data_IF_202260322033
#
_entry.id   IF_202260322033
#
_cell.length_a   1.000
_cell.length_b   1.000
_cell.length_c   1.000
_cell.angle_alpha   90.00
_cell.angle_beta   90.00
_cell.angle_gamma   90.00
#
_symmetry.space_group_name_H-M   'P 1'
#
loop_
_entity.id
_entity.type
_entity.pdbx_description
1 polymer ?
#
# COMPACT_ATOMS: atom_id res chain seq x y z
N UNK A 1 -19.43 8.52 4.74
CA UNK A 1 -19.68 10.33 5.23
C UNK A 1 -20.94 10.47 5.42
N UNK A 2 -21.76 10.49 3.90
CA UNK A 2 -22.72 11.30 3.79
C UNK A 2 -24.03 11.29 4.52
N UNK A 3 -24.63 9.62 5.11
CA UNK A 3 -24.59 8.87 6.30
C UNK A 3 -25.04 9.81 7.71
N UNK A 4 -23.46 9.83 8.22
CA UNK A 4 -23.41 10.52 9.21
C UNK A 4 -23.80 11.86 9.40
N UNK A 5 -23.14 12.62 8.86
CA UNK A 5 -23.43 14.33 8.43
C UNK A 5 -25.46 14.49 8.27
N UNK A 6 -25.99 12.72 7.55
CA UNK A 6 -28.00 13.47 7.57
C UNK A 6 -27.88 13.19 9.10
N UNK A 7 -27.42 12.04 9.93
CA UNK A 7 -27.33 11.76 11.06
C UNK A 7 -27.20 13.12 12.45
N UNK A 8 -26.27 13.58 11.83
CA UNK A 8 -25.85 15.34 12.63
C UNK A 8 -27.29 16.37 12.48
N UNK A 9 -27.72 16.40 11.31
CA UNK A 9 -28.36 17.35 10.89
C UNK A 9 -29.96 17.11 11.32
N UNK A 10 -30.19 15.59 11.26
CA UNK A 10 -31.35 14.91 11.56
C UNK A 10 -31.63 15.30 13.46
N UNK A 11 -30.51 15.10 14.20
CA UNK A 11 -30.07 15.70 15.39
C UNK A 11 -30.49 16.44 15.95
N UNK A 12 -29.66 17.36 15.29
CA UNK A 12 -30.10 19.02 15.60
C UNK A 12 -31.65 19.34 15.17
N UNK A 13 -31.90 19.21 14.08
CA UNK A 13 -33.12 19.31 13.66
C UNK A 13 -34.43 18.72 14.84
N UNK A 14 -34.00 17.71 15.32
CA UNK A 14 -35.04 16.69 16.44
C UNK A 14 -34.90 17.16 18.07
N UNK A 15 -33.61 17.56 18.11
CA UNK A 15 -33.03 17.81 19.61
C UNK A 15 -32.56 19.03 19.68
N UNK A 16 -32.37 20.17 18.50
CA UNK A 16 -32.20 21.11 19.05
C UNK A 16 -30.23 21.52 19.56
N UNK A 17 -30.04 20.11 19.24
CA UNK A 17 -28.25 19.80 19.90
C UNK A 17 -28.32 18.38 18.64
N UNK A 18 -26.77 18.52 18.64
CA UNK A 18 -26.10 17.35 17.97
C UNK A 18 -24.97 17.01 17.93
N UNK A 19 -24.25 16.34 17.83
CA UNK A 19 -22.46 15.83 17.96
C UNK A 19 -21.57 16.89 17.13
N UNK A 20 -20.34 17.14 17.67
CA UNK A 20 -19.73 17.55 16.75
C UNK A 20 -18.51 16.56 16.10
N UNK A 21 -18.83 16.73 14.52
CA UNK A 21 -18.51 15.39 13.74
C UNK A 21 -16.62 15.72 13.17
N UNK A 22 -15.54 15.27 13.18
CA UNK A 22 -14.75 15.15 12.94
C UNK A 22 -14.49 13.87 11.63
N UNK A 23 -13.62 14.60 10.66
CA UNK A 23 -13.87 13.82 9.37
C UNK A 23 -12.46 13.92 9.27
N UNK A 24 -11.43 12.83 9.30
CA UNK A 24 -10.19 12.49 9.02
C UNK A 24 -9.87 11.92 7.69
N UNK A 25 -9.04 12.65 6.70
CA UNK A 25 -8.29 11.57 5.57
C UNK A 25 -7.01 11.76 5.70
N UNK A 26 -7.08 10.31 5.83
CA UNK A 26 -5.44 9.45 5.61
C UNK A 26 -5.16 9.59 4.19
N UNK A 27 -4.06 11.16 4.09
CA UNK A 27 -2.95 9.91 3.28
C UNK A 27 -1.84 9.60 3.34
N UNK A 28 -1.59 8.62 1.88
CA UNK A 28 -1.18 7.81 1.52
C UNK A 28 -0.34 8.53 0.50
N UNK A 29 0.94 8.14 0.36
CA UNK A 29 2.55 8.46 -0.70
C UNK A 29 1.87 8.36 -1.98
N UNK A 30 0.88 7.09 -2.31
CA UNK A 30 0.74 6.94 -3.42
C UNK A 30 -1.21 7.58 -3.65
N UNK A 31 -1.18 8.47 -2.80
CA UNK A 31 -2.74 9.47 -3.23
C UNK A 31 -2.20 10.37 -4.05
N UNK A 32 -2.88 10.36 -5.30
CA UNK A 32 -2.35 11.37 -6.15
C UNK A 32 -3.50 12.28 -5.85
N UNK A 33 -3.31 13.76 -6.39
CA UNK A 33 -3.88 15.15 -6.25
C UNK A 33 -5.35 15.05 -6.49
N UNK A 34 -5.79 14.31 -7.73
CA UNK A 34 -7.12 14.24 -7.83
C UNK A 34 -8.21 13.65 -7.36
N UNK A 35 -7.71 12.08 -6.26
CA UNK A 35 -8.19 11.82 -5.04
C UNK A 35 -8.35 12.88 -4.13
N UNK A 36 -7.42 13.52 -3.70
CA UNK A 36 -7.72 14.46 -2.46
C UNK A 36 -8.94 15.48 -2.85
N UNK A 37 -8.90 15.90 -4.71
CA UNK A 37 -10.05 16.81 -5.01
C UNK A 37 -11.18 16.18 -4.98
N UNK A 38 -11.40 15.08 -5.08
CA UNK A 38 -12.50 14.15 -4.88
C UNK A 38 -12.97 14.21 -3.27
N UNK A 39 -11.85 13.94 -2.69
CA UNK A 39 -12.52 14.27 -1.05
C UNK A 39 -13.04 15.66 -0.96
N UNK A 40 -12.07 16.55 -1.26
CA UNK A 40 -12.75 18.27 -0.85
C UNK A 40 -14.12 18.56 -1.60
N UNK A 41 -14.33 17.75 -2.90
CA UNK A 41 -15.80 17.91 -3.33
C UNK A 41 -16.67 17.27 -3.07
N UNK A 42 -16.52 16.44 -1.84
CA UNK A 42 -17.45 15.63 -0.95
C UNK A 42 -17.58 16.47 -0.14
N UNK A 43 -16.46 16.96 0.73
CA UNK A 43 -16.67 18.12 1.64
C UNK A 43 -17.36 18.83 1.28
N UNK A 44 -17.32 19.84 0.15
CA UNK A 44 -17.95 21.42 0.02
C UNK A 44 -19.31 20.61 0.11
N UNK A 45 -19.54 19.42 -1.02
CA UNK A 45 -20.93 18.92 -1.25
C UNK A 45 -21.99 19.00 0.28
N UNK A 46 -21.55 18.44 1.32
CA UNK A 46 -22.11 17.89 2.21
C UNK A 46 -21.83 19.35 3.59
N UNK A 47 -21.47 20.25 2.73
CA UNK A 47 -21.07 21.77 3.51
C UNK A 47 -20.70 21.77 4.96
N UNK A 48 -19.51 20.82 5.02
CA UNK A 48 -18.84 20.14 6.09
C UNK A 48 -18.02 21.17 6.85
N UNK A 49 -17.43 21.94 5.81
CA UNK A 49 -15.89 23.25 5.92
C UNK A 49 -16.93 24.25 6.27
N UNK A 50 -18.00 25.07 5.80
CA UNK A 50 -18.98 25.46 6.25
C UNK A 50 -19.53 25.45 7.88
N UNK A 51 -19.60 24.36 8.15
CA UNK A 51 -20.12 24.08 9.72
C UNK A 51 -19.29 24.26 10.98
N UNK A 52 -19.21 24.56 12.07
CA UNK A 52 -18.49 24.73 12.90
C UNK A 52 -18.93 23.56 14.06
N UNK A 53 -19.97 23.03 13.33
CA UNK A 53 -19.83 21.68 14.51
C UNK A 53 -18.88 20.42 13.85
N UNK A 54 -18.34 20.85 12.79
CA UNK A 54 -17.66 19.92 11.75
C UNK A 54 -15.74 20.60 11.94
N UNK A 55 -15.24 19.13 11.75
CA UNK A 55 -13.64 19.51 11.55
C UNK A 55 -13.07 18.52 10.55
N UNK A 56 -12.39 19.16 9.55
CA UNK A 56 -11.58 18.39 8.81
C UNK A 56 -10.47 18.17 8.93
N UNK A 57 -9.77 16.72 8.88
CA UNK A 57 -8.33 16.68 9.01
C UNK A 57 -7.97 16.21 8.22
N UNK A 58 -6.28 16.02 8.12
CA UNK A 58 -5.75 15.38 7.19
C UNK A 58 -4.30 14.75 8.09
N UNK A 59 -4.64 13.63 7.87
CA UNK A 59 -3.51 12.22 8.40
C UNK A 59 -2.20 12.32 7.49
N UNK A 60 -1.03 12.93 7.60
CA UNK A 60 0.12 12.64 6.66
C UNK A 60 1.19 11.72 7.53
N UNK A 61 1.90 10.94 7.48
CA UNK A 61 2.50 9.67 8.21
C UNK A 61 1.70 9.91 9.82
N UNK A 62 2.80 10.78 10.56
CA UNK A 62 2.24 11.05 11.90
C UNK A 62 1.91 11.87 12.33
N UNK A 63 1.34 12.82 11.12
CA UNK A 63 1.63 14.27 11.74
C UNK A 63 -0.31 14.10 11.88
N UNK A 64 -1.01 15.59 11.99
CA UNK A 64 -2.11 15.76 12.11
C UNK A 64 -2.41 16.64 11.96
N UNK A 65 -3.02 17.10 11.01
CA UNK A 65 -3.28 19.27 10.31
C UNK A 65 -4.70 18.71 10.29
N UNK A 66 -5.18 20.64 9.70
CA UNK A 66 -6.21 20.57 8.97
C UNK A 66 -6.69 20.31 7.87
N UNK A 67 -7.51 19.80 7.06
CA UNK A 67 -7.59 19.11 5.35
C UNK A 67 -7.25 20.29 4.82
N UNK A 68 -6.37 20.52 4.13
CA UNK A 68 -6.43 21.47 3.08
C UNK A 68 -5.24 20.60 1.65
N UNK A 69 -6.42 20.62 0.80
CA UNK A 69 -6.60 19.71 -0.39
C UNK A 69 -5.42 20.43 -1.67
N UNK A 70 -4.71 21.63 -0.93
CA UNK A 70 -3.39 21.97 -1.51
C UNK A 70 -2.13 21.88 -1.03
N UNK A 71 -2.35 21.38 0.40
CA UNK A 71 -1.25 20.95 1.21
C UNK A 71 -0.66 19.91 0.20
N UNK A 72 1.30 20.43 0.17
CA UNK A 72 1.89 19.31 0.10
C UNK A 72 2.56 18.24 0.85
N UNK A 73 2.48 17.38 0.03
CA UNK A 73 3.10 15.99 0.87
C UNK A 73 4.39 15.94 1.57
N UNK A 74 4.66 15.84 2.70
CA UNK A 74 5.88 15.72 3.79
C UNK A 74 7.09 14.81 3.27
N UNK A 75 7.59 15.47 2.75
CA UNK A 75 9.40 15.06 2.00
C UNK A 75 9.54 13.87 2.71
N UNK A 76 9.33 13.78 4.53
CA UNK A 76 10.28 12.71 5.37
C UNK A 76 8.95 11.40 4.93
N UNK A 77 7.95 11.58 4.94
CA UNK A 77 6.82 10.58 4.25
C UNK A 77 6.91 10.01 2.99
N UNK A 78 7.70 11.07 2.00
CA UNK A 78 7.40 10.66 0.51
C UNK A 78 9.03 9.82 1.01
N UNK A 79 9.89 9.95 1.25
CA UNK A 79 11.78 9.29 1.81
C UNK A 79 11.02 7.91 2.59
N UNK A 80 10.28 7.94 3.07
CA UNK A 80 10.15 6.50 4.55
C UNK A 80 9.61 5.41 3.24
N UNK A 81 8.35 6.00 2.40
CA UNK A 81 7.56 5.11 1.48
C UNK A 81 8.38 4.60 0.47
N UNK A 82 9.30 5.53 -0.21
CA UNK A 82 10.24 5.18 -1.33
C UNK A 82 11.07 3.84 -0.44
N UNK A 83 12.02 3.82 0.49
CA UNK A 83 12.50 2.98 1.30
C UNK A 83 11.73 2.08 1.38
N UNK A 84 10.59 1.92 1.87
CA UNK A 84 9.70 0.59 2.45
C UNK A 84 9.63 0.07 0.71
N UNK A 85 9.01 0.83 -0.13
CA UNK A 85 9.09 0.24 -1.19
C UNK A 85 9.99 -0.57 -1.73
N UNK A 86 10.82 -0.50 -1.88
CA UNK A 86 12.62 -0.92 -2.59
C UNK A 86 12.96 -2.42 -2.06
N UNK A 87 12.98 -1.99 -0.26
CA UNK A 87 13.21 -2.56 0.93
C UNK A 87 12.29 -3.82 0.70
N UNK A 88 11.05 -3.67 0.68
CA UNK A 88 9.76 -4.92 0.33
C UNK A 88 9.94 -5.24 -1.03
N UNK A 89 9.88 -4.83 -2.28
CA UNK A 89 9.95 -5.05 -3.32
C UNK A 89 11.55 -6.08 -3.64
N UNK A 90 12.60 -5.83 -3.34
CA UNK A 90 13.68 -6.38 -3.41
C UNK A 90 13.31 -8.06 -2.80
N UNK A 91 12.97 -7.83 -1.57
CA UNK A 91 12.52 -9.48 -0.61
C UNK A 91 11.00 -9.97 -1.57
N UNK A 92 10.39 -9.36 -2.87
CA UNK A 92 9.09 -10.18 -3.35
C UNK A 92 9.46 -10.02 -4.39
N UNK A 93 10.43 -9.82 -5.20
CA UNK A 93 10.88 -9.95 -6.95
C UNK A 93 9.44 -9.10 -7.42
N UNK A 94 9.19 -8.04 -6.73
CA UNK A 94 8.61 -6.60 -7.15
C UNK A 94 6.83 -7.99 -7.14
N UNK A 95 6.88 -8.28 -6.35
CA UNK A 95 5.05 -8.80 -6.24
C UNK A 95 4.25 -7.14 -5.99
N UNK A 96 3.51 -6.76 -6.34
CA UNK A 96 2.91 -5.46 -6.83
C UNK A 96 2.47 -5.36 -5.17
N UNK A 97 1.41 -6.45 -4.63
CA UNK A 97 0.54 -5.98 -3.24
C UNK A 97 2.03 -6.00 -2.04
N UNK A 98 2.48 -6.61 -2.18
CA UNK A 98 3.85 -6.66 -0.61
C UNK A 98 4.92 -5.17 -0.98
N UNK A 99 4.81 -4.94 -2.11
CA UNK A 99 5.58 -3.85 -2.34
C UNK A 99 4.84 -2.59 -2.30
N UNK A 100 3.75 -2.41 -2.36
CA UNK A 100 2.81 -1.26 -2.29
C UNK A 100 1.84 -0.98 -1.18
N UNK A 101 1.44 -2.19 -0.56
CA UNK A 101 0.30 -2.23 0.13
C UNK A 101 0.89 -2.37 1.72
N UNK A 102 1.46 -3.10 1.70
CA UNK A 102 1.36 -3.81 3.20
C UNK A 102 1.89 -2.76 4.34
N UNK A 103 2.90 -1.42 3.96
CA UNK A 103 3.49 -0.67 4.71
C UNK A 103 2.57 0.49 4.94
N UNK A 104 1.45 0.36 3.90
CA UNK A 104 0.26 1.16 3.86
C UNK A 104 -0.95 0.87 4.53
N UNK A 105 -1.29 -0.27 4.35
CA UNK A 105 -2.30 -1.19 5.11
C UNK A 105 -1.82 -0.42 6.81
N UNK A 106 -0.74 -1.05 7.44
CA UNK A 106 -0.18 -0.66 8.60
C UNK A 106 -0.16 1.24 8.99
N UNK A 107 0.07 1.98 8.32
CA UNK A 107 -0.23 3.70 8.02
C UNK A 107 -1.49 4.05 8.34
N UNK A 108 -2.39 3.21 7.87
CA UNK A 108 -4.10 3.25 7.67
C UNK A 108 -4.72 2.54 8.84
N UNK A 109 -3.98 1.87 9.81
CA UNK A 109 -4.20 1.49 11.13
C UNK A 109 -4.01 2.80 12.07
N UNK A 110 -2.35 2.90 11.51
CA UNK A 110 -2.12 4.30 12.42
C UNK A 110 -3.09 5.46 11.98
N UNK A 111 -3.39 5.62 11.55
CA UNK A 111 -4.11 7.18 10.78
C UNK A 111 -5.46 6.69 12.12
N UNK A 112 -5.83 5.86 12.65
CA UNK A 112 -7.08 5.81 13.32
C UNK A 112 -6.73 6.15 15.12
N UNK A 113 -5.15 5.58 14.88
CA UNK A 113 -4.94 5.57 16.54
C UNK A 113 -4.43 7.65 16.76
N UNK A 114 -4.29 7.74 15.80
CA UNK A 114 -3.92 9.18 15.50
C UNK A 114 -5.66 10.56 15.87
N UNK A 115 -5.89 9.61 14.70
CA UNK A 115 -7.50 10.39 14.87
C UNK A 115 -8.41 10.37 15.69
N UNK A 116 -8.30 9.06 16.52
CA UNK A 116 -8.86 8.35 17.72
C UNK A 116 -8.68 9.51 18.64
N UNK A 117 -6.71 9.73 19.10
CA UNK A 117 -6.70 10.39 20.03
C UNK A 117 -6.22 12.01 19.79
N UNK A 118 -6.44 12.62 18.69
CA UNK A 118 -6.24 13.84 18.31
C UNK A 118 -7.18 14.89 19.29
N UNK A 119 -6.74 15.81 19.86
CA UNK A 119 -7.39 17.35 20.62
C UNK A 119 -7.69 16.31 22.05
N UNK A 120 -9.39 16.29 22.55
CA UNK A 120 -10.12 15.85 23.29
C UNK A 120 -9.69 14.32 23.38
N UNK A 121 -9.76 14.01 22.20
CA UNK A 121 -10.25 12.37 21.56
C UNK A 121 -11.31 12.03 21.21
N UNK A 122 -11.57 10.89 20.39
CA UNK A 122 -13.26 10.87 20.42
C UNK A 122 -13.84 9.60 21.00
N UNK A 123 -15.46 9.83 21.10
CA UNK A 123 -16.22 9.41 21.73
C UNK A 123 -16.46 7.86 21.17
N UNK A 124 -16.89 8.22 19.49
CA UNK A 124 -17.52 7.18 18.69
C UNK A 124 -16.28 7.11 17.32
N UNK A 125 -16.28 6.13 17.12
CA UNK A 125 -15.56 5.64 15.73
C UNK A 125 -16.34 5.31 14.64
N UNK A 126 -16.59 5.83 13.72
CA UNK A 126 -17.21 5.24 12.59
C UNK A 126 -16.87 4.95 11.71
N UNK A 127 -16.82 3.24 10.71
CA UNK A 127 -16.62 2.93 9.72
C UNK A 127 -17.53 2.44 8.49
N UNK A 128 -17.24 2.51 7.60
CA UNK A 128 -17.63 2.34 6.27
C UNK A 128 -17.60 0.94 6.19
N UNK A 129 -16.51 0.21 6.83
CA UNK A 129 -16.41 -1.25 6.50
C UNK A 129 -17.62 -2.21 6.82
N UNK A 130 -17.72 -3.24 5.63
CA UNK A 130 -18.43 -4.51 6.27
C UNK A 130 -18.73 -5.20 7.43
N UNK A 131 -19.34 -5.85 8.14
CA UNK A 131 -19.28 -7.04 9.34
C UNK A 131 -18.11 -7.95 9.02
N UNK A 132 -18.31 -8.63 7.64
CA UNK A 132 -17.58 -9.41 7.12
C UNK A 132 -16.02 -9.01 6.66
N UNK A 133 -15.85 -7.98 6.61
CA UNK A 133 -14.42 -7.23 6.31
C UNK A 133 -13.66 -7.04 7.46
N UNK A 134 -14.50 -6.53 8.80
CA UNK A 134 -14.22 -6.32 10.18
C UNK A 134 -13.68 -7.68 10.81
N UNK A 135 -14.44 -8.66 10.50
CA UNK A 135 -14.52 -10.56 10.98
C UNK A 135 -13.19 -10.60 10.53
N UNK A 136 -12.60 -10.31 9.19
CA UNK A 136 -11.73 -11.10 8.48
C UNK A 136 -10.78 -10.13 8.81
N UNK A 137 -10.37 -9.15 9.38
CA UNK A 137 -9.26 -7.96 9.75
C UNK A 137 -8.79 -8.59 10.64
N UNK A 138 -10.07 -8.41 11.87
CA UNK A 138 -10.02 -8.89 12.95
C UNK A 138 -9.30 -10.45 13.22
N UNK A 139 -10.06 -11.68 12.81
CA UNK A 139 -9.84 -13.13 12.71
C UNK A 139 -8.39 -12.88 12.13
N UNK A 140 -7.64 -12.63 10.86
CA UNK A 140 -6.57 -11.98 10.41
C UNK A 140 -5.07 -11.38 11.25
N UNK A 141 -5.46 -10.50 11.39
CA UNK A 141 -4.82 -9.67 13.22
C UNK A 141 -4.34 -10.87 13.96
N UNK A 142 -5.54 -11.25 14.61
CA UNK A 142 -5.14 -12.01 15.83
C UNK A 142 -4.56 -13.48 15.53
N UNK A 143 -4.87 -13.90 14.34
CA UNK A 143 -3.96 -14.99 13.80
C UNK A 143 -2.48 -14.40 13.81
N UNK A 144 -1.83 -13.70 13.45
CA UNK A 144 -0.99 -12.70 12.86
C UNK A 144 -0.10 -12.92 14.72
N UNK A 145 -0.50 -11.77 15.53
CA UNK A 145 -0.23 -11.34 16.71
C UNK A 145 0.08 -13.10 17.51
N UNK A 146 -0.80 -14.27 17.08
CA UNK A 146 -0.50 -15.50 18.04
C UNK A 146 1.05 -15.86 17.63
N UNK A 147 1.20 -15.77 15.83
CA UNK A 147 2.30 -16.21 15.57
C UNK A 147 3.68 -15.42 16.00
N UNK A 148 3.86 -13.84 15.22
CA UNK A 148 4.64 -13.34 15.22
C UNK A 148 4.89 -12.73 16.73
N UNK A 149 3.50 -12.19 17.04
CA UNK A 149 4.01 -11.09 18.34
C UNK A 149 3.17 -11.89 20.12
N UNK A 150 3.78 -12.76 20.74
CA UNK A 150 3.23 -13.44 21.34
C UNK A 150 2.46 -12.73 22.59
N UNK A 151 1.81 -12.46 23.41
CA UNK A 151 0.93 -11.58 24.08
C UNK A 151 2.18 -11.32 25.41
N UNK A 152 2.64 -10.47 25.34
CA UNK A 152 3.61 -10.10 27.10
C UNK A 152 2.61 -9.17 27.74
N UNK A 153 2.42 -9.00 28.46
CA UNK A 153 1.51 -8.56 29.74
C UNK A 153 0.88 -7.83 29.33
N UNK A 154 -0.91 -7.76 29.71
CA UNK A 154 -2.29 -7.46 29.42
C UNK A 154 -1.43 -6.21 29.20
N UNK A 155 -2.35 -5.55 28.24
CA UNK A 155 -1.76 -4.11 27.45
C UNK A 155 -3.15 -3.66 28.16
N UNK A 156 -3.07 -2.43 29.30
CA UNK A 156 -3.96 -1.59 29.85
C UNK A 156 -4.51 -0.64 28.68
N UNK A 157 -5.91 -0.75 28.91
CA UNK A 157 -6.98 0.20 27.95
C UNK A 157 -8.22 -0.86 27.50
N UNK A 158 -9.12 -0.34 26.73
CA UNK A 158 -10.07 -0.55 26.10
C UNK A 158 -10.42 -1.66 25.04
N UNK A 159 -10.89 -2.48 24.40
CA UNK A 159 -11.09 -3.29 23.70
C UNK A 159 -10.24 -3.23 22.47
N UNK A 160 -10.51 -1.23 22.08
CA UNK A 160 -9.57 -1.35 20.85
C UNK A 160 -8.06 -0.89 20.74
N UNK A 161 -7.69 0.18 22.10
CA UNK A 161 -6.37 0.30 22.68
C UNK A 161 -5.74 -0.88 21.94
N UNK A 162 -5.92 -2.13 23.00
CA UNK A 162 -5.17 -3.55 23.05
C UNK A 162 -5.07 -4.32 21.48
N UNK A 163 -6.09 -3.78 21.21
CA UNK A 163 -5.67 -4.39 19.08
C UNK A 163 -4.67 -3.27 18.44
N UNK A 164 -4.92 -2.30 18.68
CA UNK A 164 -3.57 -1.41 18.14
C UNK A 164 -2.36 -1.31 18.90
N UNK A 165 -2.47 -1.69 19.77
CA UNK A 165 -1.52 -2.16 20.41
C UNK A 165 -0.57 -3.29 20.01
N UNK A 166 -1.42 -4.47 19.35
CA UNK A 166 -0.79 -5.77 19.22
C UNK A 166 -0.29 -5.60 17.10
N UNK A 167 -1.32 -4.78 16.81
CA UNK A 167 -1.08 -4.16 15.45
C UNK A 167 0.60 -3.13 15.31
N UNK A 168 0.81 -2.58 16.74
CA UNK A 168 2.01 -1.93 16.62
C UNK A 168 3.21 -2.58 17.25
N UNK A 169 3.01 -3.83 17.65
CA UNK A 169 3.86 -4.88 17.99
C UNK A 169 4.64 -5.81 16.56
N UNK A 170 3.22 -6.13 15.50
CA UNK A 170 3.27 -6.44 14.44
C UNK A 170 3.96 -5.58 13.27
N UNK A 171 3.77 -4.08 13.50
CA UNK A 171 4.49 -3.47 12.78
C UNK A 171 6.51 -3.47 12.78
N UNK A 172 6.66 -3.13 14.29
CA UNK A 172 7.56 -3.38 14.91
C UNK A 172 8.34 -4.76 14.49
N UNK A 173 7.86 -5.76 14.16
CA UNK A 173 8.33 -6.77 14.20
C UNK A 173 8.34 -6.97 12.26
N UNK A 174 7.10 -6.85 11.56
CA UNK A 174 7.41 -6.52 10.04
C UNK A 174 8.49 -5.62 9.82
N UNK A 175 8.81 -4.31 10.30
CA UNK A 175 10.02 -3.23 9.57
C UNK A 175 11.16 -3.45 10.37
N UNK A 176 11.03 -4.41 11.49
CA UNK A 176 12.76 -5.03 11.75
C UNK A 176 13.43 -5.76 11.23
N UNK A 177 12.64 -6.87 10.61
CA UNK A 177 12.44 -7.74 9.32
C UNK A 177 12.83 -7.42 8.38
N UNK A 178 12.19 -6.20 7.53
CA UNK A 178 12.61 -5.90 6.52
C UNK A 178 13.63 -4.84 6.30
N UNK A 179 13.93 -4.01 7.68
CA UNK A 179 15.24 -2.93 7.62
C UNK A 179 15.98 -3.46 8.16
N UNK A 180 16.28 -4.72 8.93
CA UNK A 180 17.50 -5.17 9.64
C UNK A 180 17.10 -4.91 11.37
N UNK A 181 17.73 -6.21 12.26
CA UNK A 181 17.62 -5.56 13.46
C UNK A 181 19.23 -3.84 13.82
N UNK A 182 19.55 -3.61 12.86
CA UNK A 182 20.85 -2.57 12.98
C UNK A 182 19.88 -1.56 12.69
N UNK A 183 18.70 -1.45 12.05
CA UNK A 183 18.43 -0.20 11.80
C UNK A 183 18.04 0.94 12.66
N UNK A 184 18.03 2.13 12.08
CA UNK A 184 18.32 3.15 13.08
C UNK A 184 17.14 3.27 13.97
N UNK A 185 16.98 3.67 14.91
CA UNK A 185 15.74 3.56 16.36
C UNK A 185 14.69 4.34 15.60
N UNK A 186 15.03 5.65 14.98
CA UNK A 186 13.93 6.13 14.40
C UNK A 186 13.31 5.57 13.62
N UNK A 187 13.90 4.61 12.48
CA UNK A 187 13.77 4.36 10.97
C UNK A 187 11.93 3.21 11.56
N UNK A 188 12.15 2.76 12.82
CA UNK A 188 11.11 2.07 13.25
C UNK A 188 9.95 2.89 13.83
N UNK A 189 10.40 3.23 14.92
CA UNK A 189 10.02 4.54 15.80
C UNK A 189 9.13 5.33 14.56
N UNK A 190 9.36 5.98 13.45
CA UNK A 190 8.31 6.39 12.35
C UNK A 190 7.42 5.66 11.74
N UNK A 191 7.48 4.26 11.92
CA UNK A 191 6.28 2.98 11.42
C UNK A 191 5.14 2.45 12.49
N UNK A 192 5.66 2.85 13.70
CA UNK A 192 4.75 2.75 14.89
C UNK A 192 2.80 2.82 15.11
N UNK A 193 2.56 1.75 15.11
CA UNK A 193 1.16 2.17 15.35
C UNK A 193 0.34 2.84 16.47
N UNK A 194 0.11 4.34 16.40
CA UNK A 194 -0.31 4.98 17.69
C UNK A 194 -1.65 3.72 18.59
N UNK A 195 -1.47 3.63 19.89
CA UNK A 195 -2.46 2.60 20.33
C UNK A 195 -3.12 3.44 21.70
N UNK A 196 -2.80 4.53 22.08
CA UNK A 196 -2.98 5.25 23.14
C UNK A 196 -3.52 6.14 22.70
N UNK A 197 -5.98 5.17 22.59
CA UNK A 197 -6.88 5.80 22.68
C UNK A 197 -7.44 6.20 23.79
N UNK A 198 -8.67 6.96 23.67
CA UNK A 198 -9.52 7.06 25.16
C UNK A 198 -10.60 6.02 25.12
N UNK A 199 -10.27 5.83 26.48
CA UNK A 199 -10.84 4.34 27.02
C UNK A 199 -12.26 4.21 26.80
N UNK A 200 -13.18 5.82 26.70
CA UNK A 200 -14.62 5.62 25.85
C UNK A 200 -15.30 5.37 24.92
N UNK A 201 -13.58 5.39 23.96
CA UNK A 201 -14.07 5.46 22.59
C UNK A 201 -14.86 3.66 22.38
N UNK A 202 -15.62 4.23 21.17
CA UNK A 202 -16.83 3.07 20.74
C UNK A 202 -16.71 2.99 19.16
N UNK A 203 -17.01 1.91 19.05
CA UNK A 203 -17.02 1.54 17.04
C UNK A 203 -18.54 1.45 16.67
N UNK A 204 -18.74 1.88 15.51
CA UNK A 204 -20.10 1.54 15.10
C UNK A 204 -19.69 1.85 13.63
N UNK A 205 -20.37 0.68 12.94
CA UNK A 205 -20.19 0.57 11.01
C UNK A 205 -21.75 0.67 11.09
N UNK A 206 -21.83 1.94 9.84
CA UNK A 206 -23.00 1.63 9.24
C UNK A 206 -23.56 0.75 8.88
N UNK A 207 -23.15 -0.53 8.44
CA UNK A 207 -22.97 -1.58 7.70
C UNK A 207 -24.37 -2.24 8.95
N UNK A 208 -24.10 -2.22 9.79
CA UNK A 208 -25.02 -3.04 11.35
C UNK A 208 -26.53 -2.95 11.14
N UNK A 209 -26.92 -1.65 10.73
CA UNK A 209 -28.26 -1.07 10.53
C UNK A 209 -28.61 -0.96 8.87
N UNK A 210 -27.81 -0.81 8.19
CA UNK A 210 -27.99 -0.67 6.23
C UNK A 210 -27.87 -1.74 5.50
N UNK A 211 -28.15 -2.42 4.50
CA UNK A 211 -28.27 -2.92 3.25
C UNK A 211 -27.24 -2.46 2.47
N UNK A 212 -26.21 -2.07 2.08
CA UNK A 212 -25.47 -1.29 0.94
C UNK A 212 -25.20 -2.35 -0.15
N UNK A 213 -25.93 -1.34 -1.39
CA UNK A 213 -25.33 -2.17 -2.60
C UNK A 213 -24.84 -0.86 -3.44
N UNK A 214 -23.34 -1.29 -4.08
CA UNK A 214 -22.94 0.10 -4.48
C UNK A 214 -23.32 0.86 -5.71
N UNK A 215 -24.18 -0.33 -6.65
CA UNK A 215 -25.16 0.15 -7.74
C UNK A 215 -26.10 0.97 -7.41
N UNK A 216 -26.27 0.98 -6.22
CA UNK A 216 -27.99 1.86 -6.32
C UNK A 216 -27.24 3.17 -5.68
N UNK A 217 -25.79 3.88 -5.70
CA UNK A 217 -25.39 4.80 -4.81
C UNK A 217 -24.53 5.85 -5.78
N UNK A 218 -24.48 5.43 -7.31
CA UNK A 218 -24.03 6.16 -8.32
C UNK A 218 -24.78 7.97 -8.36
N UNK A 219 -25.59 8.13 -8.17
CA UNK A 219 -26.27 9.44 -8.14
C UNK A 219 -25.62 10.25 -6.92
N UNK A 220 -25.45 9.39 -6.11
CA UNK A 220 -25.24 10.14 -4.61
C UNK A 220 -23.54 10.66 -4.85
N UNK A 221 -22.91 9.56 -5.62
CA UNK A 221 -21.02 9.57 -5.48
C UNK A 221 -21.21 10.91 -6.69
N UNK A 222 -21.46 10.68 -7.70
CA UNK A 222 -21.14 11.21 -9.17
C UNK A 222 -22.13 12.68 -9.11
N UNK A 223 -23.31 12.72 -8.90
CA UNK A 223 -24.36 13.63 -8.89
C UNK A 223 -24.29 14.32 -7.71
N UNK A 224 -24.46 14.02 -6.28
CA UNK A 224 -24.82 14.93 -5.62
C UNK A 224 -22.75 15.11 -4.82
N UNK A 225 -22.27 14.26 -4.42
CA UNK A 225 -20.77 14.41 -4.13
C UNK A 225 -20.04 15.10 -4.92
N UNK A 226 -20.61 15.18 -6.13
CA UNK A 226 -19.17 15.38 -7.66
C UNK A 226 -18.06 14.52 -7.52
N UNK A 227 -18.02 13.34 -7.14
CA UNK A 227 -16.71 12.50 -7.72
C UNK A 227 -16.65 12.33 -9.00
N UNK A 228 -15.33 12.60 -9.63
CA UNK A 228 -14.85 12.41 -10.94
C UNK A 228 -13.84 11.48 -10.53
N UNK A 229 -14.01 10.28 -11.83
CA UNK A 229 -13.05 9.40 -12.58
C UNK A 229 -12.04 9.84 -13.05
N UNK A 230 -11.05 9.72 -12.44
CA UNK A 230 -9.59 10.40 -12.99
C UNK A 230 -8.45 9.57 -13.83
N UNK A 231 -7.54 9.92 -14.50
CA UNK A 231 -7.12 8.69 -15.77
C UNK A 231 -5.89 8.12 -14.90
N UNK A 232 -5.77 8.94 -14.16
CA UNK A 232 -4.66 8.67 -13.10
C UNK A 232 -4.91 8.27 -11.56
N UNK A 233 -5.91 8.72 -11.30
CA UNK A 233 -6.32 8.04 -9.96
C UNK A 233 -7.38 7.01 -9.99
N UNK A 234 -6.47 5.94 -9.59
CA UNK A 234 -7.22 4.20 -10.05
C UNK A 234 -7.44 4.06 -8.62
N UNK A 235 -8.73 4.07 -8.20
CA UNK A 235 -8.57 4.00 -6.93
C UNK A 235 -10.32 3.74 -6.64
N UNK A 236 -10.84 2.76 -6.52
CA UNK A 236 -12.29 2.96 -6.31
C UNK A 236 -12.94 2.11 -5.18
N UNK A 237 -12.27 1.91 -4.11
CA UNK A 237 -11.96 1.75 -2.69
C UNK A 237 -11.62 2.67 -1.50
N UNK A 238 -12.23 2.84 0.03
CA UNK A 238 -12.09 4.35 1.01
C UNK A 238 -11.03 3.35 1.26
N UNK A 239 -9.54 2.87 1.10
CA UNK A 239 -8.67 2.15 1.21
C UNK A 239 -7.50 1.60 0.89
N UNK A 240 -7.32 2.10 -0.45
CA UNK A 240 -6.47 1.46 -1.54
C UNK A 240 -5.38 2.43 -1.71
N UNK A 241 -4.72 1.81 -0.66
CA UNK A 241 -3.40 2.76 -0.96
C UNK A 241 -2.61 1.36 -2.13
N UNK A 242 -2.55 0.78 -3.18
CA UNK A 242 -2.18 0.16 -4.15
C UNK A 242 -2.44 1.08 -5.35
N UNK A 243 -1.41 1.04 -5.99
CA UNK A 243 -2.23 1.74 -7.33
C UNK A 243 -2.22 0.65 -8.35
N UNK A 244 -3.10 0.13 -8.80
CA UNK A 244 -3.06 -0.61 -9.69
C UNK A 244 -2.32 -0.31 -10.91
N UNK A 245 -2.08 0.26 -11.13
CA UNK A 245 -1.30 0.64 -12.77
C UNK A 245 0.20 0.52 -12.24
N UNK A 246 0.83 0.47 -11.55
CA UNK A 246 1.91 0.64 -10.67
C UNK A 246 2.39 -0.82 -10.69
N UNK A 247 1.16 -1.52 -10.10
CA UNK A 247 1.12 -3.17 -10.37
C UNK A 247 1.44 -3.87 -11.46
N UNK A 248 0.43 -3.14 -12.31
CA UNK A 248 0.06 -3.76 -14.00
C UNK A 248 1.60 -3.49 -14.54
N UNK A 249 2.32 -2.39 -14.02
CA UNK A 249 3.45 -1.87 -14.40
C UNK A 249 4.55 -2.77 -14.28
N UNK A 250 4.80 -2.80 -13.27
CA UNK A 250 5.72 -4.13 -12.23
C UNK A 250 5.63 -5.27 -13.33
N UNK A 251 4.25 -5.77 -13.12
CA UNK A 251 3.62 -7.05 -13.58
C UNK A 251 4.81 -7.11 -15.14
N UNK A 252 4.46 -5.95 -16.00
CA UNK A 252 4.75 -5.66 -17.42
C UNK A 252 6.60 -5.75 -17.82
N UNK A 253 7.29 -5.32 -16.49
CA UNK A 253 8.68 -5.16 -16.34
C UNK A 253 9.18 -6.41 -15.97
N UNK A 254 8.73 -6.91 -15.35
CA UNK A 254 9.11 -8.70 -14.72
C UNK A 254 8.92 -9.20 -16.21
N UNK A 255 7.71 -9.54 -16.52
CA UNK A 255 7.62 -10.08 -17.98
C UNK A 255 8.31 -9.62 -18.64
N UNK A 256 9.02 -8.35 -19.15
CA UNK A 256 9.86 -8.00 -20.34
C UNK A 256 11.27 -8.46 -20.08
N UNK A 257 11.59 -8.24 -18.45
CA UNK A 257 12.82 -8.51 -18.37
C UNK A 257 13.32 -9.56 -17.62
N UNK A 258 12.55 -9.98 -16.93
CA UNK A 258 12.70 -11.02 -16.36
C UNK A 258 12.06 -12.26 -17.12
N UNK A 259 11.32 -12.40 -17.77
CA UNK A 259 10.77 -13.37 -17.87
C UNK A 259 11.06 -13.44 -19.79
N UNK A 260 12.04 -12.20 -20.16
CA UNK A 260 11.87 -12.37 -21.83
C UNK A 260 10.84 -12.17 -22.80
N UNK A 261 9.54 -12.09 -22.27
CA UNK A 261 8.50 -11.98 -22.71
C UNK A 261 8.31 -10.32 -22.70
N UNK A 262 7.05 -9.94 -23.77
CA UNK A 262 7.00 -8.53 -24.28
C UNK A 262 6.02 -7.96 -22.87
N UNK A 263 6.18 -6.76 -22.55
CA UNK A 263 5.77 -6.02 -21.84
C UNK A 263 4.30 -6.16 -21.95
N UNK A 264 3.84 -5.58 -23.63
CA UNK A 264 2.42 -6.00 -23.33
C UNK A 264 1.68 -7.05 -22.52
N UNK A 265 2.09 -8.59 -22.73
CA UNK A 265 1.54 -9.38 -22.89
C UNK A 265 1.73 -9.87 -20.46
N UNK A 266 2.79 -8.49 -19.97
CA UNK A 266 2.82 -8.87 -18.51
C UNK A 266 1.32 -7.79 -18.28
N UNK A 267 1.33 -6.76 -19.23
CA UNK A 267 0.07 -5.85 -18.58
C UNK A 267 -0.87 -6.65 -18.95
N UNK A 268 -1.27 -7.10 -20.02
CA UNK A 268 -2.30 -8.26 -20.53
C UNK A 268 -3.05 -8.78 -18.93
N UNK A 269 -1.98 -9.47 -18.33
CA UNK A 269 -1.89 -10.62 -17.73
C UNK A 269 -2.74 -10.27 -16.23
N UNK A 270 -1.90 -8.51 -15.85
CA UNK A 270 -2.62 -7.97 -14.55
C UNK A 270 -3.78 -7.33 -14.71
N UNK A 271 -3.91 -6.61 -16.17
CA UNK A 271 -5.29 -6.24 -16.28
C UNK A 271 -6.46 -6.93 -16.59
N UNK A 272 -6.02 -8.13 -17.16
CA UNK A 272 -7.35 -8.94 -17.26
C UNK A 272 -7.60 -9.46 -15.71
N UNK A 273 -6.61 -9.68 -14.88
CA UNK A 273 -6.96 -9.94 -13.31
C UNK A 273 -7.48 -9.08 -12.42
N UNK A 274 -7.20 -7.64 -12.94
CA UNK A 274 -8.12 -6.38 -11.83
C UNK A 274 -9.23 -6.61 -12.42
N UNK A 275 -9.82 -6.47 -13.69
CA UNK A 275 -10.85 -6.77 -14.48
C UNK A 275 -11.35 -7.89 -13.63
N UNK A 276 -11.43 -8.89 -13.70
CA UNK A 276 -12.10 -10.08 -12.56
C UNK A 276 -12.03 -9.73 -11.40
N UNK A 277 -11.10 -9.38 -10.84
CA UNK A 277 -11.45 -9.14 -9.12
C UNK A 277 -12.59 -7.62 -9.31
N UNK A 278 -12.81 -6.49 -10.01
CA UNK A 278 -13.77 -5.41 -10.45
C UNK A 278 -14.89 -6.46 -10.36
N UNK A 279 -15.13 -7.09 -11.37
CA UNK A 279 -16.75 -7.62 -11.32
C UNK A 279 -17.29 -8.86 -10.25
N UNK A 280 -15.73 -9.85 -9.66
CA UNK A 280 -16.25 -10.47 -8.31
C UNK A 280 -16.83 -9.84 -7.26
N UNK A 281 -16.16 -8.35 -7.42
CA UNK A 281 -16.77 -7.29 -5.87
C UNK A 281 -18.26 -6.45 -6.64
N UNK A 282 -18.74 -7.22 -7.43
CA UNK A 282 -19.95 -6.59 -8.05
C UNK A 282 -20.10 -5.00 -8.40
N UNK A 283 -18.81 -4.66 -9.10
CA UNK A 283 -19.06 -3.08 -9.22
C UNK A 283 -19.47 -2.95 -10.48
N UNK A 284 -20.06 -1.80 -10.90
CA UNK A 284 -21.20 -1.36 -11.62
C UNK A 284 -20.02 -1.74 -13.52
N UNK A 285 -20.90 -2.22 -14.24
CA UNK A 285 -20.67 -3.02 -15.46
C UNK A 285 -19.96 -1.52 -16.66
N UNK A 286 -20.33 -0.92 -16.50
CA UNK A 286 -19.86 0.90 -16.88
C UNK A 286 -18.68 1.01 -16.53
N UNK A 287 -18.51 0.78 -15.57
CA UNK A 287 -17.15 1.61 -14.72
C UNK A 287 -16.18 0.03 -15.54
N UNK A 288 -16.00 -0.96 -15.19
CA UNK A 288 -15.44 -2.03 -15.92
C UNK A 288 -15.00 -2.10 -17.22
N UNK A 289 -16.11 -1.28 -17.75
CA UNK A 289 -16.09 -0.96 -19.36
C UNK A 289 -14.76 0.30 -19.47
N UNK A 290 -15.44 1.32 -18.86
CA UNK A 290 -14.39 2.14 -18.12
C UNK A 290 -12.71 2.36 -18.55
N UNK A 291 -12.53 1.21 -17.08
CA UNK A 291 -11.41 0.98 -16.49
C UNK A 291 -10.80 0.03 -17.97
N UNK A 292 -11.49 -0.73 -18.73
CA UNK A 292 -10.94 -1.61 -19.67
C UNK A 292 -10.51 -0.85 -21.46
N UNK A 293 -11.29 0.08 -21.19
CA UNK A 293 -11.21 0.76 -22.43
C UNK A 293 -9.52 1.24 -22.05
N UNK A 294 -9.02 2.02 -21.10
CA UNK A 294 -7.87 2.82 -21.07
C UNK A 294 -6.83 1.98 -21.62
N UNK A 295 -6.74 0.55 -21.48
CA UNK A 295 -5.88 -0.22 -22.23
C UNK A 295 -5.58 -1.30 -23.37
N UNK A 296 -6.57 -0.30 -23.93
CA UNK A 296 -6.91 -0.93 -25.24
C UNK A 296 -6.64 0.31 -26.28
N UNK A 297 -6.34 -0.67 -27.69
CA UNK A 297 -6.08 -0.02 -28.85
C UNK A 297 -4.70 0.81 -29.10
N UNK A 298 -4.39 1.61 -30.28
CA UNK A 298 -3.40 1.15 -30.79
C UNK A 298 -2.49 2.42 -29.87
N UNK A 299 -1.55 1.98 -29.26
CA UNK A 299 -0.14 2.89 -28.33
C UNK A 299 -0.74 2.96 -27.37
N UNK A 300 -1.81 1.94 -26.69
CA UNK A 300 -2.21 2.10 -25.30
C UNK A 300 -0.81 1.79 -24.28
N UNK A 301 -0.60 0.51 -24.57
CA UNK A 301 0.87 0.12 -23.75
C UNK A 301 1.77 0.92 -23.42
N UNK A 302 2.05 1.66 -24.67
CA UNK A 302 3.41 2.26 -24.71
C UNK A 302 2.67 3.83 -23.65
N UNK A 303 1.55 4.19 -24.42
CA UNK A 303 0.74 5.79 -22.62
C UNK A 303 0.53 5.16 -21.63
N UNK A 304 0.58 3.33 -21.51
CA UNK A 304 0.55 3.11 -20.13
C UNK A 304 1.64 3.18 -19.16
N UNK A 305 2.98 2.59 -20.21
CA UNK A 305 3.94 2.73 -19.37
C UNK A 305 4.72 4.13 -19.25
N UNK A 306 4.51 5.02 -19.96
CA UNK A 306 4.91 6.03 -19.82
C UNK A 306 4.39 7.05 -18.74
N UNK A 307 2.99 6.84 -18.74
CA UNK A 307 2.28 7.33 -17.47
C UNK A 307 2.32 6.81 -16.02
N UNK A 308 2.56 5.72 -16.18
CA UNK A 308 3.33 4.93 -14.91
C UNK A 308 4.43 4.77 -14.48
N UNK A 309 5.23 4.99 -15.66
CA UNK A 309 6.74 5.87 -15.51
C UNK A 309 7.00 7.18 -14.71
N UNK A 310 6.13 7.72 -15.31
CA UNK A 310 6.57 9.65 -14.38
C UNK A 310 5.72 9.48 -13.12
N UNK A 311 4.70 8.60 -12.92
CA UNK A 311 3.84 8.62 -11.94
C UNK A 311 4.75 7.66 -10.75
N UNK A 312 5.46 6.70 -10.84
CA UNK A 312 6.47 6.39 -9.94
C UNK A 312 7.67 7.42 -9.86
N UNK A 313 8.26 8.22 -10.86
CA UNK A 313 9.25 8.81 -10.61
C UNK A 313 8.57 10.60 -10.06
N UNK A 314 7.17 11.18 -10.27
CA UNK A 314 7.13 12.16 -9.52
C UNK A 314 6.67 11.90 -7.98
N UNK A 315 5.90 11.02 -8.01
CA UNK A 315 5.09 10.37 -6.82
C UNK A 315 6.54 10.08 -5.97
N UNK A 316 7.26 9.11 -5.87
CA UNK A 316 7.97 7.78 -5.04
C UNK A 316 9.96 8.04 -5.57
N UNK A 317 9.77 8.77 -6.50
CA UNK A 317 11.25 9.11 -7.41
C UNK A 317 11.65 8.14 -7.99
N UNK A 318 11.22 6.85 -8.22
CA UNK A 318 11.38 5.49 -8.60
C UNK A 318 11.89 5.77 -10.20
N UNK A 319 13.02 5.08 -10.50
CA UNK A 319 13.20 4.86 -12.10
C UNK A 319 12.71 3.57 -12.56
N UNK A 320 12.37 3.15 -13.62
CA UNK A 320 12.17 2.13 -14.73
C UNK A 320 13.57 0.90 -14.21
N UNK A 321 14.74 1.36 -13.99
CA UNK A 321 16.21 0.90 -13.81
C UNK A 321 15.88 0.41 -12.33
N UNK A 322 15.42 1.13 -11.00
CA UNK A 322 15.22 0.70 -10.09
C UNK A 322 13.96 -0.37 -9.98
N UNK A 323 12.89 -0.15 -10.21
CA UNK A 323 11.72 -1.37 -10.57
C UNK A 323 12.33 -2.62 -11.04
N UNK A 324 13.15 -2.24 -12.05
CA UNK A 324 13.96 -3.66 -12.91
C UNK A 324 14.50 -4.44 -11.76
N UNK A 325 15.40 -3.63 -11.24
CA UNK A 325 16.61 -4.20 -10.20
C UNK A 325 15.79 -4.60 -9.16
N UNK A 326 14.40 -4.24 -9.00
CA UNK A 326 13.65 -4.87 -7.75
C UNK A 326 13.10 -5.96 -8.28
N UNK A 327 12.46 -6.33 -9.68
CA UNK A 327 11.78 -7.20 -9.84
C UNK A 327 12.82 -8.37 -10.24
N UNK A 328 14.39 -8.21 -10.75
CA UNK A 328 15.28 -9.36 -10.63
C UNK A 328 15.95 -9.75 -8.93
N UNK A 329 15.18 -8.65 -7.83
CA UNK A 329 16.10 -8.72 -6.26
C UNK A 329 17.29 -9.40 -6.38
N UNK A 330 18.03 -8.79 -6.88
CA UNK A 330 19.70 -9.45 -7.13
C UNK A 330 20.57 -9.43 -6.18
N UNK A 331 20.11 -8.49 -5.16
CA UNK A 331 21.15 -8.34 -3.80
C UNK A 331 20.25 -9.19 -2.30
N UNK A 332 19.66 -9.62 -3.37
CA UNK A 332 18.73 -10.38 -1.93
C UNK A 332 19.16 -12.10 -2.01
N UNK A 333 18.72 -12.63 -0.63
CA UNK A 333 19.20 -14.36 -0.89
C UNK A 333 20.38 -14.16 -1.00
N UNK A 334 21.42 -13.64 0.00
CA UNK A 334 23.14 -13.90 -0.97
C UNK A 334 22.99 -13.51 -1.98
N UNK A 335 22.65 -12.75 -2.31
CA UNK A 335 23.03 -12.44 -3.97
C UNK A 335 22.34 -13.76 -4.80
N UNK A 336 21.52 -14.12 -5.10
CA UNK A 336 21.35 -15.44 -5.77
C UNK A 336 20.96 -15.46 -7.26
N UNK A 337 20.52 -13.98 -7.10
CA UNK A 337 20.21 -13.32 -8.28
C UNK A 337 20.99 -12.64 -9.49
N UNK A 338 21.82 -12.71 -8.60
CA UNK A 338 23.00 -11.03 -8.88
C UNK A 338 24.09 -11.29 -10.72
N UNK A 339 23.79 -12.72 -10.84
CA UNK A 339 24.48 -13.02 -11.74
C UNK A 339 23.78 -13.46 -13.10
N UNK A 340 22.29 -13.43 -12.63
CA UNK A 340 21.68 -13.34 -14.36
C UNK A 340 21.26 -12.21 -14.31
N UNK A 341 20.98 -11.27 -13.24
CA UNK A 341 20.48 -9.94 -13.44
C UNK A 341 21.96 -8.55 -14.74
N UNK A 342 23.01 -8.83 -13.81
CA UNK A 342 24.40 -8.62 -14.10
C UNK A 342 24.58 -8.99 -15.33
N UNK A 343 24.31 -9.99 -15.71
CA UNK A 343 24.32 -10.76 -17.38
C UNK A 343 23.21 -9.62 -18.58
N UNK A 344 22.27 -9.73 -17.92
CA UNK A 344 21.08 -9.00 -18.33
C UNK A 344 21.01 -7.52 -19.07
N UNK A 345 21.30 -6.98 -17.23
CA UNK A 345 20.88 -5.26 -17.15
C UNK A 345 22.64 -4.68 -16.99
N UNK A 346 23.22 -5.23 -16.69
CA UNK A 346 24.45 -4.34 -16.50
C UNK A 346 25.88 -5.27 -16.73
N UNK A 347 25.84 -5.64 -18.12
CA UNK A 347 26.92 -6.57 -18.07
C UNK A 347 28.49 -5.91 -17.80
N UNK A 348 28.73 -4.58 -18.33
CA UNK A 348 29.96 -4.11 -18.02
C UNK A 348 30.70 -4.48 -16.70
N UNK A 349 29.60 -5.12 -14.97
CA UNK A 349 29.54 -5.18 -14.38
C UNK A 349 29.82 -6.61 -13.66
N UNK A 350 29.36 -7.62 -14.78
CA UNK A 350 29.71 -8.81 -14.67
C UNK A 350 31.01 -9.85 -14.58
N UNK A 351 32.30 -8.89 -14.52
CA UNK A 351 33.24 -9.31 -14.40
C UNK A 351 33.64 -9.09 -12.70
N UNK A 352 33.12 -8.31 -11.81
CA UNK A 352 32.82 -7.44 -10.46
C UNK A 352 32.12 -8.40 -9.84
N UNK A 353 31.25 -9.63 -10.01
CA UNK A 353 30.48 -10.22 -9.29
C UNK A 353 31.25 -10.44 -8.01
N UNK A 354 32.02 -11.31 -7.71
CA UNK A 354 32.89 -11.54 -6.71
C UNK A 354 33.00 -10.60 -5.63
N UNK A 355 33.47 -8.94 -6.20
CA UNK A 355 33.75 -7.83 -5.65
C UNK A 355 32.05 -7.65 -5.08
N UNK A 356 31.22 -7.70 -5.66
CA UNK A 356 29.80 -7.13 -5.51
C UNK A 356 29.36 -8.23 -4.17
N UNK A 357 29.83 -9.49 -4.52
CA UNK A 357 29.54 -10.65 -3.20
C UNK A 357 29.83 -9.67 -1.97
N UNK A 358 31.60 -9.61 -1.99
CA UNK A 358 32.18 -9.02 -0.78
C UNK A 358 31.90 -7.69 -0.45
N UNK A 359 31.82 -6.86 -1.12
CA UNK A 359 31.16 -5.98 -0.68
C UNK A 359 29.75 -5.60 0.29
N UNK A 360 28.92 -6.64 -0.49
CA UNK A 360 27.37 -6.99 0.41
C UNK A 360 27.27 -7.70 1.37
N UNK A 361 28.45 -8.61 1.74
CA UNK A 361 28.82 -9.70 2.81
C UNK A 361 29.38 -8.91 3.72
N UNK A 362 29.92 -7.82 3.55
CA UNK A 362 30.27 -6.86 4.44
C UNK A 362 31.85 -7.21 4.62
N UNK A 363 32.80 -8.24 3.46
CA UNK A 363 34.34 -8.96 3.67
C UNK A 363 34.66 -8.25 3.38
N UNK A 364 35.36 -6.77 2.34
CA UNK A 364 35.49 -5.84 2.01
C UNK A 364 35.43 -4.22 2.21
N UNK A 365 36.34 -3.55 2.33
CA UNK A 365 36.06 -2.00 2.27
C UNK A 365 35.13 -1.46 1.25
N UNK A 366 34.75 -0.03 1.48
CA UNK A 366 34.01 0.07 0.26
C UNK A 366 34.79 0.67 -0.84
N UNK A 367 34.71 -0.05 -2.01
CA UNK A 367 34.99 0.87 -3.36
C UNK A 367 33.64 1.80 -3.27
N UNK A 368 33.88 3.16 -3.30
CA UNK A 368 33.08 4.07 -3.56
C UNK A 368 32.59 4.36 -4.63
N UNK A 369 33.15 4.09 -5.54
CA UNK A 369 32.99 4.12 -7.54
C UNK A 369 31.67 2.85 -6.99
N UNK A 370 32.04 1.62 -7.05
CA UNK A 370 31.30 0.25 -6.46
C UNK A 370 30.10 0.66 -6.29
N UNK A 371 29.98 0.96 -5.00
CA UNK A 371 28.92 1.22 -3.71
C UNK A 371 28.16 2.06 -4.59
N UNK A 372 28.45 3.31 -4.90
CA UNK A 372 27.79 4.25 -5.81
C UNK A 372 27.15 4.13 -7.12
N UNK A 373 27.75 3.06 -7.71
CA UNK A 373 26.45 2.66 -9.11
C UNK A 373 25.95 1.49 -8.22
N UNK A 374 26.03 0.71 -7.45
CA UNK A 374 24.87 0.18 -6.82
C UNK A 374 23.94 0.70 -6.13
N UNK A 375 24.10 1.73 -5.38
CA UNK A 375 23.24 2.46 -4.81
C UNK A 375 22.11 3.17 -6.21
N UNK A 376 22.87 3.73 -6.92
CA UNK A 376 21.93 4.28 -8.26
C UNK A 376 21.42 3.68 -8.65
N UNK A 377 21.53 2.48 -9.09
CA UNK A 377 20.54 1.16 -9.91
C UNK A 377 19.82 0.60 -8.88
N UNK A 378 20.29 0.45 -7.47
CA UNK A 378 19.04 -0.53 -7.03
C UNK A 378 17.98 1.05 -6.24
N UNK A 379 18.19 2.07 -6.03
CA UNK A 379 17.86 3.15 -5.25
C UNK A 379 18.17 3.02 -3.61
N UNK A 380 18.80 2.04 -3.26
CA UNK A 380 18.95 1.88 -2.06
C UNK A 380 20.33 1.95 -1.37
N UNK A 381 21.16 2.40 -0.29
CA UNK A 381 22.54 2.87 0.28
C UNK A 381 22.73 1.60 0.57
N UNK A 382 24.38 1.32 -0.04
CA UNK A 382 25.28 0.10 0.80
C UNK A 382 24.55 -0.46 2.18
N UNK A 383 24.66 0.11 3.05
CA UNK A 383 24.07 -0.04 4.45
C UNK A 383 22.22 -1.27 4.34
N UNK A 384 21.63 -1.02 3.31
CA UNK A 384 20.31 -1.34 3.08
C UNK A 384 20.36 -2.12 2.20
N UNK A 385 21.43 -3.00 1.09
CA UNK A 385 21.90 -3.82 0.31
C UNK A 385 22.04 -4.53 1.01
N UNK A 386 22.98 -4.59 1.69
CA UNK A 386 23.93 -5.35 2.94
C UNK A 386 23.03 -6.08 3.98
N UNK A 387 21.90 -5.51 4.53
CA UNK A 387 20.42 -6.28 4.53
C UNK A 387 20.04 -6.98 3.73
N UNK A 388 19.73 -6.38 2.89
CA UNK A 388 19.10 -7.40 1.63
C UNK A 388 19.30 -8.75 1.73
N UNK A 389 20.93 -8.15 1.42
CA UNK A 389 21.80 -9.63 1.08
C UNK A 389 21.56 -10.86 2.18
N UNK A 390 21.70 -10.43 3.47
CA UNK A 390 21.51 -11.60 4.72
C UNK A 390 20.11 -11.56 4.64
N UNK A 391 19.27 -11.06 4.22
CA UNK A 391 17.77 -11.47 4.25
C UNK A 391 17.06 -12.74 3.57
N UNK A 392 16.19 -13.51 3.91
CA UNK A 392 15.89 -14.45 3.26
C UNK A 392 14.20 -13.47 1.96
N UNK A 393 15.00 -14.49 0.74
CA UNK A 393 13.87 -13.85 -0.59
C UNK A 393 12.42 -14.96 -0.30
N UNK A 394 11.59 -14.11 0.06
CA UNK A 394 10.03 -15.18 -0.56
C UNK A 394 10.04 -15.96 -1.46
N UNK A 395 9.89 -17.08 -1.14
CA UNK A 395 9.73 -18.35 -2.32
C UNK A 395 8.34 -18.79 -2.20
N UNK A 396 7.54 -18.31 -3.80
CA UNK A 396 6.36 -18.53 -3.78
C UNK A 396 5.56 -19.82 -3.63
N UNK A 397 5.01 -20.19 -2.60
CA UNK A 397 4.32 -21.71 -2.74
C UNK A 397 4.90 -22.07 -1.84
N UNK A 398 6.17 -21.76 -0.53
CA UNK A 398 6.23 -22.58 0.61
C UNK A 398 5.23 -21.48 1.63
N UNK A 399 4.97 -22.76 2.38
CA UNK A 399 4.71 -22.08 4.16
C UNK A 399 5.88 -21.49 4.90
N UNK A 400 6.68 -20.44 4.82
CA UNK A 400 7.80 -19.94 5.11
C UNK A 400 7.52 -19.42 6.53
N UNK A 401 8.68 -19.69 7.87
CA UNK A 401 8.55 -18.66 9.00
C UNK A 401 8.49 -17.49 8.89
N UNK A 402 8.84 -17.11 7.22
CA UNK A 402 8.72 -15.72 7.34
C UNK A 402 8.05 -14.84 7.90
N UNK A 403 8.33 -13.30 7.94
CA UNK A 403 7.46 -12.49 8.66
C UNK A 403 6.62 -11.88 7.40
N UNK A 404 6.85 -11.99 6.33
CA UNK A 404 5.98 -10.87 4.81
C UNK A 404 5.25 -12.34 4.52
N UNK A 405 5.74 -13.96 4.60
CA UNK A 405 5.16 -14.90 4.20
C UNK A 405 3.65 -14.91 5.32
N UNK A 406 4.29 -14.65 6.45
CA UNK A 406 2.92 -14.81 7.37
C UNK A 406 1.97 -13.74 7.42
N UNK A 407 2.50 -12.85 6.79
CA UNK A 407 1.57 -11.15 6.96
C UNK A 407 0.72 -11.40 5.91
N UNK A 408 0.93 -12.10 4.76
CA UNK A 408 0.61 -12.51 3.22
C UNK A 408 -0.30 -13.59 3.67
N UNK A 409 -0.36 -14.56 4.36
CA UNK A 409 -0.68 -16.42 4.08
C UNK A 409 -2.15 -15.90 4.39
N UNK A 410 -3.10 -14.92 4.72
CA UNK A 410 -4.35 -14.75 4.97
C UNK A 410 -4.97 -13.67 4.47
N UNK A 411 -4.73 -13.26 3.30
CA UNK A 411 -4.74 -12.19 2.20
C UNK A 411 -6.14 -12.88 1.89
N UNK A 412 -7.11 -12.05 1.44
CA UNK A 412 -8.45 -12.49 0.84
C UNK A 412 -8.55 -12.23 -1.03
N UNK A 413 -7.58 -11.25 -0.93
CA UNK A 413 -7.73 -10.83 -2.38
C UNK A 413 -6.32 -10.97 -3.34
N UNK A 414 -6.16 -12.43 -3.47
CA UNK A 414 -4.95 -13.30 -4.12
C UNK A 414 -5.74 -13.89 -5.11
N UNK A 415 -5.27 -14.29 -6.38
CA UNK A 415 -5.35 -15.19 -6.94
C UNK A 415 -4.21 -15.69 -7.57
N UNK A 416 -4.18 -17.06 -8.43
CA UNK A 416 -3.70 -17.57 -9.02
C UNK A 416 -3.73 -17.33 -10.33
N UNK A 417 -2.77 -17.05 -11.09
CA UNK A 417 -3.32 -17.08 -12.49
C UNK A 417 -2.21 -17.78 -13.67
N UNK A 418 -2.49 -18.53 -14.34
CA UNK A 418 -1.55 -19.54 -15.63
C UNK A 418 -0.88 -18.01 -16.24
N UNK A 419 0.59 -18.30 -16.31
CA UNK A 419 1.46 -17.54 -16.76
C UNK A 419 2.77 -18.29 -17.20
N UNK A 420 3.62 -17.97 -18.12
CA UNK A 420 5.06 -18.36 -18.14
C UNK A 420 6.01 -17.56 -18.24
N UNK A 421 7.13 -18.22 -17.38
CA UNK A 421 8.32 -17.48 -16.73
C UNK A 421 9.69 -17.69 -17.52
N UNK A 422 9.43 -17.93 -19.11
CA UNK A 422 9.89 -17.65 -20.37
C UNK A 422 9.23 -18.04 -21.32
N UNK A 423 9.68 -16.71 -22.27
CA UNK A 423 9.24 -16.75 -23.77
C UNK A 423 8.70 -18.14 -24.12
N UNK A 424 9.12 -19.68 -24.64
CA UNK A 424 9.12 -20.28 -24.72
C UNK A 424 8.39 -21.72 -23.36
N UNK A 425 8.28 -21.11 -22.33
CA UNK A 425 8.46 -22.00 -21.43
C UNK A 425 7.40 -23.05 -21.11
N UNK A 426 7.47 -24.03 -19.68
CA UNK A 426 6.03 -24.74 -19.52
C UNK A 426 5.28 -23.43 -18.96
N UNK A 427 3.69 -23.68 -19.22
CA UNK A 427 3.19 -22.45 -18.49
C UNK A 427 3.07 -23.09 -16.65
N UNK A 428 2.88 -22.15 -16.49
CA UNK A 428 3.14 -22.45 -14.72
C UNK A 428 2.00 -21.57 -13.73
N UNK A 429 1.99 -21.91 -12.89
CA UNK A 429 0.80 -20.84 -11.77
C UNK A 429 1.62 -19.82 -10.72
N UNK A 430 0.75 -18.87 -10.99
CA UNK A 430 1.79 -17.61 -10.24
C UNK A 430 0.71 -17.05 -9.78
N UNK A 431 0.93 -17.07 -8.23
CA UNK A 431 -0.07 -16.40 -7.11
C UNK A 431 0.30 -14.59 -7.63
N UNK A 432 -0.76 -13.35 -8.05
CA UNK A 432 -0.50 -12.48 -8.00
C UNK A 432 -1.56 -11.90 -7.03
N UNK A 433 -1.60 -10.33 -6.42
CA UNK A 433 -2.31 -9.95 -5.13
C UNK A 433 -2.55 -8.46 -6.08
N UNK A 434 -4.00 -8.56 -5.83
CA UNK A 434 -4.79 -7.31 -6.38
C UNK A 434 -5.98 -6.74 -5.30
N UNK A 435 -5.73 -5.67 -5.43
CA UNK A 435 -7.34 -5.15 -4.79
C UNK A 435 -8.84 -4.62 -5.67
#
# INVERSE_FOLDING_TARGET
MAFVRAMQLILDRVNGSTFRMRVVTNRHAGMPRAVLVNVDRAYAALRLDADPDCELLLVDGNEVAPFDVDAPQRDHVIRRNRLDILMTGHRTFADGRPTFCNACNLSVVNSFGLAASYGDGADVFITGDSQQEQRQYALWVGRLARRLAPPTKPSQGNGVGRLLSHIDRLSQVYFTDIHGPGAAADVIEQRRVSSDVPDRLQFFSIYADTQYAAGDHLELLTGFLGFTFDDLAFSFTESDCGNPALMAHLRALKCERVFGRSYAEGMAEYVEFALGLMRRKDFPPDLVELMRARYEGPGAVSRMRGAADDYARETFGLTEEQLVCMAFSPFAGNGSGLAEFLQREHPGLLGRAVEIHALLADESEPAGELAAELERISGLELAQLRVLYRSSLRTPGQAGTDVIETVLVGDPHKATIRTRHTKDGPSTLEQISGR
#
